data_IF_612213769029
#
_entry.id   IF_612213769029
#
_cell.length_a   1.000
_cell.length_b   1.000
_cell.length_c   1.000
_cell.angle_alpha   90.00
_cell.angle_beta   90.00
_cell.angle_gamma   90.00
#
_symmetry.space_group_name_H-M   'P 1'
#
loop_
_entity.id
_entity.type
_entity.pdbx_description
1 polymer ?
#
# COMPACT_ATOMS: atom_id res chain seq x y z
N UNK A 1 -7.96 18.91 -6.95
CA UNK A 1 -8.64 18.39 -7.04
C UNK A 1 -10.10 18.04 -6.88
N UNK A 2 -10.99 17.17 -6.47
CA UNK A 2 -12.05 17.14 -5.94
C UNK A 2 -12.46 16.44 -4.99
N UNK A 3 -13.44 16.61 -4.03
CA UNK A 3 -14.10 15.48 -3.12
C UNK A 3 -14.37 13.78 -4.05
N UNK A 4 -14.61 13.68 -4.90
CA UNK A 4 -14.76 12.50 -5.68
C UNK A 4 -13.33 11.68 -5.71
N UNK A 5 -12.27 12.52 -6.16
CA UNK A 5 -11.05 12.40 -6.26
C UNK A 5 -10.39 12.00 -4.97
N UNK A 6 -11.03 12.38 -3.85
CA UNK A 6 -10.31 11.50 -2.27
C UNK A 6 -10.97 10.26 -2.39
N UNK A 7 -12.55 10.02 -2.49
CA UNK A 7 -13.38 9.23 -2.44
C UNK A 7 -12.80 7.91 -3.29
N UNK A 8 -12.18 8.53 -4.67
CA UNK A 8 -11.66 7.20 -5.06
C UNK A 8 -10.43 7.01 -4.66
N UNK A 9 -9.31 7.78 -4.30
CA UNK A 9 -7.76 7.17 -3.51
C UNK A 9 -8.75 6.29 -2.37
N UNK A 10 -9.37 7.35 -1.26
CA UNK A 10 -9.72 6.27 -0.45
C UNK A 10 -10.04 4.98 -0.32
N UNK A 11 -11.27 4.63 -1.04
CA UNK A 11 -11.41 3.30 -2.18
C UNK A 11 -10.43 2.48 -2.17
N UNK A 12 -9.31 3.15 -3.04
CA UNK A 12 -8.14 2.36 -3.34
C UNK A 12 -7.40 2.02 -2.27
N UNK A 13 -7.06 2.61 -1.09
CA UNK A 13 -6.60 2.58 -0.30
C UNK A 13 -7.13 1.77 0.85
N UNK A 14 -8.39 1.58 0.79
CA UNK A 14 -9.36 0.99 1.95
C UNK A 14 -9.28 1.46 2.95
N UNK A 15 -9.64 2.91 2.83
CA UNK A 15 -9.76 4.01 3.99
C UNK A 15 -11.53 4.31 4.26
N UNK A 16 -11.73 4.29 5.07
CA UNK A 16 -13.13 4.65 5.58
C UNK A 16 -13.21 6.65 5.90
N UNK A 17 -13.34 7.33 5.65
CA UNK A 17 -13.03 8.30 5.59
C UNK A 17 -14.84 9.30 5.88
N UNK A 18 -14.89 9.85 7.30
CA UNK A 18 -15.50 11.06 7.55
C UNK A 18 -15.58 12.19 6.50
N UNK A 19 -16.54 12.47 6.21
CA UNK A 19 -17.15 13.99 5.31
C UNK A 19 -16.01 14.90 5.74
N UNK A 20 -15.47 15.40 7.30
CA UNK A 20 -14.25 16.09 7.79
C UNK A 20 -13.47 16.29 7.21
N UNK A 21 -13.03 14.56 7.44
CA UNK A 21 -11.55 14.47 7.32
C UNK A 21 -11.32 14.24 5.35
N UNK A 22 -12.39 14.17 4.87
CA UNK A 22 -12.35 14.03 3.32
C UNK A 22 -12.27 15.82 2.69
N UNK A 23 -11.99 16.96 3.46
CA UNK A 23 -12.20 18.40 2.85
C UNK A 23 -10.89 18.56 3.63
N UNK A 24 -10.50 18.19 5.12
CA UNK A 24 -9.03 18.38 5.04
C UNK A 24 -8.42 17.56 4.55
N UNK A 25 -8.16 16.32 4.33
CA UNK A 25 -7.74 15.99 2.78
C UNK A 25 -7.39 16.57 1.48
N UNK A 26 -8.45 16.74 1.49
CA UNK A 26 -8.76 17.72 -0.42
C UNK A 26 -7.38 19.02 -0.10
N UNK A 27 -7.46 19.88 1.02
CA UNK A 27 -6.98 20.79 0.97
C UNK A 27 -5.54 20.57 1.10
N UNK A 28 -5.10 19.28 2.06
CA UNK A 28 -3.96 18.77 2.14
C UNK A 28 -3.38 18.11 0.78
N UNK A 29 -3.99 17.32 0.00
CA UNK A 29 -3.56 17.14 -1.14
C UNK A 29 -3.45 17.92 -2.38
N UNK A 30 -3.87 19.00 -2.30
CA UNK A 30 -3.79 20.26 -3.43
C UNK A 30 -2.85 20.93 -2.80
N UNK A 31 -2.50 21.25 -1.99
CA UNK A 31 -1.05 21.50 -0.75
C UNK A 31 0.25 20.45 -1.51
N UNK A 32 -0.01 19.61 -1.49
CA UNK A 32 1.09 18.47 -1.49
C UNK A 32 1.72 18.75 -3.09
N UNK A 33 0.20 18.66 -4.21
CA UNK A 33 0.79 18.20 -5.41
C UNK A 33 1.19 19.91 -5.73
N UNK A 34 0.68 20.84 -5.20
CA UNK A 34 1.53 22.00 -5.41
C UNK A 34 2.61 22.55 -4.94
N UNK A 35 3.29 21.89 -4.05
CA UNK A 35 4.93 21.60 -3.67
C UNK A 35 5.41 20.82 -5.01
N UNK A 36 4.76 19.10 -5.03
CA UNK A 36 5.47 18.45 -5.94
C UNK A 36 5.73 18.62 -7.14
N UNK A 37 4.87 19.78 -7.66
CA UNK A 37 4.92 20.32 -9.15
C UNK A 37 6.26 21.45 -9.48
N UNK A 38 6.96 21.33 -8.19
CA UNK A 38 8.04 22.06 -8.44
C UNK A 38 9.16 21.08 -8.89
N UNK A 39 8.66 19.82 -8.95
CA UNK A 39 9.80 19.08 -10.09
C UNK A 39 9.69 19.46 -11.93
N UNK A 40 8.70 19.93 -11.90
CA UNK A 40 8.41 20.05 -13.37
C UNK A 40 9.49 21.09 -13.75
N UNK A 41 9.36 22.39 -13.45
CA UNK A 41 10.82 22.88 -13.37
C UNK A 41 11.88 22.48 -13.95
N UNK A 42 12.44 21.68 -13.23
CA UNK A 42 13.55 20.68 -13.59
C UNK A 42 13.86 20.24 -15.01
N UNK A 43 14.79 20.91 -15.71
CA UNK A 43 14.99 20.31 -17.12
C UNK A 43 16.15 19.24 -16.84
N UNK A 44 15.31 18.14 -17.04
CA UNK A 44 16.24 16.93 -17.06
C UNK A 44 16.35 16.18 -18.71
N UNK A 45 17.40 15.74 -18.85
CA UNK A 45 18.01 15.39 -19.79
C UNK A 45 17.66 13.78 -19.65
N UNK A 46 17.23 13.04 -20.71
CA UNK A 46 17.25 11.63 -21.20
C UNK A 46 18.00 10.90 -20.50
N UNK A 47 17.90 10.44 -19.14
CA UNK A 47 18.15 9.65 -18.04
C UNK A 47 17.86 8.34 -18.68
N UNK A 48 19.03 7.37 -18.74
CA UNK A 48 19.12 6.56 -19.04
C UNK A 48 19.12 5.64 -17.56
N UNK A 49 18.18 4.65 -16.80
CA UNK A 49 18.04 4.02 -15.62
C UNK A 49 18.78 2.91 -15.59
N UNK A 50 20.46 3.26 -15.08
CA UNK A 50 21.32 1.74 -15.51
C UNK A 50 20.93 1.08 -13.73
N UNK A 51 19.68 0.67 -13.80
CA UNK A 51 19.74 -0.88 -12.67
C UNK A 51 20.42 -1.79 -12.85
N UNK A 52 21.55 -2.61 -12.00
CA UNK A 52 21.93 -3.69 -12.21
C UNK A 52 21.20 -4.78 -11.54
N UNK A 53 20.26 -4.76 -12.34
CA UNK A 53 19.44 -6.54 -12.82
C UNK A 53 20.01 -7.18 -13.66
N UNK A 54 19.95 -8.29 -11.80
CA UNK A 54 20.37 -9.77 -12.39
C UNK A 54 19.66 -10.58 -11.97
N UNK A 55 18.93 -11.93 -12.24
CA UNK A 55 17.93 -12.67 -11.83
C UNK A 55 18.66 -13.14 -10.87
N UNK A 56 18.15 -13.02 -9.16
CA UNK A 56 18.49 -13.72 -8.39
C UNK A 56 17.39 -15.07 -7.92
N UNK A 57 17.95 -16.02 -8.35
CA UNK A 57 17.71 -17.63 -8.19
C UNK A 57 17.65 -18.07 -6.64
N UNK A 58 16.43 -18.53 -6.50
CA UNK A 58 16.54 -19.50 -4.93
C UNK A 58 16.58 -20.56 -5.59
N UNK A 59 17.31 -21.78 -4.64
CA UNK A 59 17.16 -23.41 -5.37
C UNK A 59 15.83 -23.56 -5.06
N UNK A 60 15.38 -24.89 -5.98
CA UNK A 60 14.34 -25.54 -5.77
C UNK A 60 14.11 -26.56 -4.63
N UNK A 61 14.61 -26.49 -3.00
CA UNK A 61 13.91 -26.97 -1.87
C UNK A 61 13.09 -26.81 -1.52
N UNK A 62 12.55 -27.94 -0.40
CA UNK A 62 11.52 -27.29 0.76
C UNK A 62 12.86 -26.57 1.74
N UNK A 63 12.32 -25.27 1.76
CA UNK A 63 13.54 -24.50 2.90
C UNK A 63 12.70 -24.86 4.13
N UNK A 64 13.43 -24.75 5.19
CA UNK A 64 13.43 -24.63 6.68
C UNK A 64 11.74 -23.98 6.80
N UNK A 65 10.64 -24.63 7.64
CA UNK A 65 10.04 -23.91 8.39
C UNK A 65 10.46 -23.19 9.55
N UNK A 66 10.42 -21.61 9.21
CA UNK A 66 10.69 -20.98 10.09
C UNK A 66 9.83 -20.66 11.97
N UNK A 67 8.64 -20.34 11.45
CA UNK A 67 7.43 -20.59 12.18
C UNK A 67 6.69 -21.51 12.42
N UNK A 68 6.46 -21.70 13.66
CA UNK A 68 5.84 -22.49 14.33
C UNK A 68 4.08 -22.04 14.01
N UNK A 69 3.01 -23.06 13.62
CA UNK A 69 1.84 -22.96 13.31
C UNK A 69 0.93 -22.37 14.26
N UNK A 70 1.15 -22.61 15.63
CA UNK A 70 0.92 -21.86 17.01
C UNK A 70 1.51 -19.89 17.56
N UNK A 71 2.92 -19.89 16.86
CA UNK A 71 3.34 -18.42 17.06
C UNK A 71 2.27 -18.02 15.48
N UNK A 72 2.44 -18.43 14.56
CA UNK A 72 1.35 -17.75 13.74
C UNK A 72 0.00 -17.42 13.79
N UNK A 73 -0.94 -18.08 14.31
CA UNK A 73 -2.31 -18.08 14.86
C UNK A 73 -2.31 -17.25 16.07
N UNK A 74 -0.87 -17.00 17.07
CA UNK A 74 -0.90 -16.42 18.28
C UNK A 74 -1.28 -14.78 17.62
N UNK A 75 -0.99 -14.53 16.06
CA UNK A 75 -1.01 -13.01 15.78
C UNK A 75 -2.69 -12.88 15.07
N UNK A 76 -3.16 -13.88 14.91
CA UNK A 76 -4.68 -13.26 14.47
C UNK A 76 -5.60 -12.51 15.25
N UNK A 77 -6.41 -11.40 14.71
CA UNK A 77 -7.17 -10.33 15.41
C UNK A 77 -8.28 -11.76 15.92
N UNK A 78 -8.85 -12.55 15.27
CA UNK A 78 -9.92 -13.64 15.57
C UNK A 78 -9.07 -14.91 14.94
N UNK A 79 -9.79 -16.01 15.60
CA UNK A 79 -9.60 -17.58 15.12
C UNK A 79 -10.35 -18.31 15.45
N UNK A 80 -10.78 -19.17 14.18
CA UNK A 80 -11.54 -20.39 14.86
C UNK A 80 -10.79 -21.80 14.10
N UNK A 81 -11.29 -22.98 14.52
CA UNK A 81 -10.66 -24.50 14.24
C UNK A 81 -9.22 -23.95 13.57
N UNK A 82 -8.19 -23.40 13.86
CA UNK A 82 -6.88 -22.77 13.11
C UNK A 82 -7.15 -22.43 12.21
N UNK A 83 -8.15 -21.72 11.77
CA UNK A 83 -8.29 -20.77 10.39
C UNK A 83 -8.18 -19.23 11.22
N UNK A 84 -7.54 -17.83 10.49
CA UNK A 84 -7.83 -16.74 10.60
C UNK A 84 -9.58 -16.35 10.12
N UNK A 85 -10.29 -16.13 10.92
CA UNK A 85 -11.53 -15.60 10.63
C UNK A 85 -11.98 -14.59 10.21
N UNK A 86 -12.92 -14.03 9.05
CA UNK A 86 -13.20 -13.44 8.41
C UNK A 86 -14.07 -12.99 7.98
N UNK A 87 -14.57 -12.11 7.94
CA UNK A 87 -16.21 -11.94 7.38
C UNK A 87 -16.09 -12.51 6.28
N UNK A 88 -17.62 -13.25 6.09
CA UNK A 88 -17.44 -14.31 4.45
C UNK A 88 -17.34 -13.36 3.04
N UNK A 89 -16.29 -13.17 1.96
CA UNK A 89 -16.88 -13.10 1.07
C UNK A 89 -17.72 -13.38 0.20
N UNK A 90 -18.58 -12.54 -0.62
CA UNK A 90 -19.64 -12.73 -1.30
C UNK A 90 -19.16 -12.91 -2.80
#
# INVERSE_FOLDING_TARGET
>A
MNIKDIENLAALARLELTEKEKEGLLSDMDSILGYVKQIEEVKIKEVKLDYDLKNIWREDNPGQREFSKELIISQFPDSQDEFLKVKKIL
#
